data_IF_644576126784
#
_entry.id   IF_644576126784
#
_cell.length_a   1.000
_cell.length_b   1.000
_cell.length_c   1.000
_cell.angle_alpha   90.00
_cell.angle_beta   90.00
_cell.angle_gamma   90.00
#
_symmetry.space_group_name_H-M   'P 1'
#
loop_
_entity.id
_entity.type
_entity.pdbx_description
1 polymer ?
#
# COMPACT_ATOMS: atom_id res chain seq x y z
N UNK A 1 -65.49 8.88 4.36
CA UNK A 1 -64.13 9.39 4.10
C UNK A 1 -63.25 8.36 4.92
N UNK A 2 -62.77 7.62 3.75
CA UNK A 2 -61.45 6.72 4.53
C UNK A 2 -60.41 6.14 3.56
N UNK A 3 -59.29 6.91 3.94
CA UNK A 3 -58.45 7.27 3.53
C UNK A 3 -57.20 6.11 2.71
N UNK A 4 -57.14 6.58 1.25
CA UNK A 4 -56.20 5.59 0.33
C UNK A 4 -54.53 6.48 1.15
N UNK A 5 -54.20 4.93 1.38
CA UNK A 5 -52.74 4.94 1.44
C UNK A 5 -52.06 3.25 0.85
N UNK A 6 -51.87 3.60 -0.45
CA UNK A 6 -51.10 2.25 -0.75
C UNK A 6 -50.07 2.78 -1.64
N UNK A 7 -48.63 2.25 -1.31
CA UNK A 7 -47.49 1.93 -1.82
C UNK A 7 -46.89 2.99 -3.33
N UNK A 8 -45.78 3.96 -2.25
CA UNK A 8 -45.08 4.53 -3.17
C UNK A 8 -43.60 3.78 -2.34
N UNK A 9 -43.45 2.75 -2.34
CA UNK A 9 -42.29 2.34 -2.19
C UNK A 9 -41.11 1.82 -3.35
N UNK A 10 -41.70 1.15 -4.21
CA UNK A 10 -41.01 0.59 -5.43
C UNK A 10 -40.05 1.90 -6.13
N UNK A 11 -40.01 2.71 -6.09
CA UNK A 11 -39.18 3.73 -7.29
C UNK A 11 -37.71 4.35 -6.67
N UNK A 12 -37.87 4.62 -5.19
CA UNK A 12 -36.78 5.74 -4.93
C UNK A 12 -35.89 4.52 -4.89
N UNK A 13 -35.72 3.40 -4.31
CA UNK A 13 -34.66 2.17 -4.43
C UNK A 13 -34.42 1.90 -5.87
N UNK A 14 -34.27 2.25 -6.72
CA UNK A 14 -33.78 2.30 -8.47
C UNK A 14 -32.93 3.61 -8.58
N UNK A 15 -33.45 4.80 -8.14
CA UNK A 15 -32.47 5.61 -8.71
C UNK A 15 -31.37 6.45 -7.22
N UNK A 16 -31.51 5.64 -6.45
CA UNK A 16 -30.15 5.87 -5.71
C UNK A 16 -29.33 4.37 -6.47
N UNK A 17 -29.52 3.43 -6.11
CA UNK A 17 -27.98 2.72 -7.66
C UNK A 17 -27.64 3.47 -8.63
N UNK A 18 -28.48 3.84 -9.63
CA UNK A 18 -28.12 4.58 -10.87
C UNK A 18 -27.27 5.81 -10.87
N UNK A 19 -27.81 6.99 -9.39
CA UNK A 19 -26.82 7.76 -9.12
C UNK A 19 -25.72 7.72 -8.78
N UNK A 20 -25.72 6.43 -8.21
CA UNK A 20 -24.15 6.02 -7.95
C UNK A 20 -23.01 5.22 -8.76
N UNK A 21 -23.60 4.92 -9.64
CA UNK A 21 -23.39 4.65 -10.81
C UNK A 21 -22.68 5.49 -12.16
N UNK A 22 -22.91 6.81 -12.19
CA UNK A 22 -23.41 7.86 -13.21
C UNK A 22 -22.10 8.77 -12.86
N UNK A 23 -21.54 8.64 -11.86
CA UNK A 23 -20.41 10.01 -11.46
C UNK A 23 -19.17 9.34 -11.83
N UNK A 24 -18.73 7.93 -12.05
CA UNK A 24 -17.71 7.79 -12.14
C UNK A 24 -16.80 7.22 -13.15
N UNK A 25 -17.71 7.54 -14.98
CA UNK A 25 -17.60 7.24 -15.95
C UNK A 25 -17.17 8.03 -16.77
N UNK A 26 -17.35 9.61 -16.44
CA UNK A 26 -16.96 10.98 -17.65
C UNK A 26 -15.40 11.50 -17.99
N UNK A 27 -14.51 10.93 -16.91
CA UNK A 27 -13.22 11.00 -17.71
C UNK A 27 -12.56 9.40 -17.25
N UNK A 28 -12.89 8.89 -18.38
CA UNK A 28 -11.74 7.45 -18.29
C UNK A 28 -10.29 8.53 -18.48
N UNK A 29 -10.10 8.28 -17.54
CA UNK A 29 -8.63 9.13 -16.16
C UNK A 29 -7.27 7.91 -16.90
N UNK A 30 -6.22 8.23 -17.28
CA UNK A 30 -5.49 7.44 -17.72
C UNK A 30 -4.45 6.41 -16.92
N UNK A 31 -4.62 6.92 -15.54
CA UNK A 31 -4.64 6.51 -14.49
C UNK A 31 -4.38 5.00 -14.19
N UNK A 32 -5.50 4.55 -14.31
CA UNK A 32 -5.91 2.94 -14.43
C UNK A 32 -4.79 1.71 -15.24
N UNK A 33 -4.47 2.03 -16.38
CA UNK A 33 -3.34 1.60 -17.44
C UNK A 33 -2.44 1.90 -17.03
N UNK A 34 -2.09 3.02 -16.66
CA UNK A 34 -0.41 3.64 -16.02
C UNK A 34 0.01 2.56 -14.84
N UNK A 35 -0.80 2.41 -13.74
CA UNK A 35 -0.62 1.70 -12.55
C UNK A 35 -0.42 0.27 -12.76
N UNK A 36 -1.42 -0.33 -13.98
CA UNK A 36 -1.54 -1.39 -14.63
C UNK A 36 0.11 -1.99 -14.90
N UNK A 37 0.51 -1.14 -16.04
CA UNK A 37 1.53 -1.27 -16.97
C UNK A 37 2.66 -1.03 -15.95
N UNK A 38 2.79 -0.33 -14.98
CA UNK A 38 3.64 -0.15 -13.37
C UNK A 38 3.98 -1.20 -12.71
N UNK A 39 2.94 -1.94 -12.42
CA UNK A 39 3.15 -3.28 -11.58
C UNK A 39 3.27 -4.61 -12.39
N UNK A 40 2.87 -4.16 -13.60
CA UNK A 40 3.72 -5.59 -14.82
C UNK A 40 4.91 -5.39 -14.59
N UNK A 41 5.87 -4.30 -14.92
CA UNK A 41 6.95 -4.37 -14.68
C UNK A 41 7.84 -4.51 -14.02
N UNK A 42 7.17 -4.10 -12.54
CA UNK A 42 7.99 -4.55 -11.26
C UNK A 42 8.00 -5.81 -11.17
N UNK A 43 6.68 -6.37 -11.36
CA UNK A 43 6.42 -7.59 -10.74
C UNK A 43 7.33 -8.66 -11.97
N UNK A 44 7.70 -8.14 -12.88
CA UNK A 44 8.75 -9.02 -13.40
C UNK A 44 10.06 -8.57 -13.08
N UNK A 45 10.75 -7.64 -13.20
CA UNK A 45 11.70 -7.31 -12.37
C UNK A 45 12.02 -8.16 -10.52
N UNK A 46 10.92 -7.89 -10.21
CA UNK A 46 10.86 -8.70 -8.51
C UNK A 46 11.09 -10.49 -8.84
N UNK A 47 10.45 -11.00 -9.60
CA UNK A 47 10.48 -12.04 -9.82
C UNK A 47 11.92 -12.81 -10.20
N UNK A 48 12.58 -11.93 -11.23
CA UNK A 48 14.37 -11.81 -11.91
C UNK A 48 15.13 -11.86 -10.38
N UNK A 49 14.64 -11.04 -9.73
CA UNK A 49 15.73 -11.17 -8.66
C UNK A 49 15.66 -11.76 -7.55
N UNK A 50 13.86 -12.28 -7.71
CA UNK A 50 14.08 -13.40 -6.20
C UNK A 50 14.45 -14.83 -6.92
N UNK A 51 14.18 -15.16 -8.23
CA UNK A 51 15.19 -16.20 -8.70
C UNK A 51 16.73 -16.03 -8.58
N UNK A 52 16.90 -15.06 -8.96
CA UNK A 52 18.58 -14.50 -8.24
C UNK A 52 19.20 -15.13 -7.49
N UNK A 53 18.44 -15.42 -6.26
CA UNK A 53 18.61 -15.24 -4.62
C UNK A 53 18.28 -17.00 -4.12
N UNK A 54 17.36 -17.06 -5.03
CA UNK A 54 16.36 -18.36 -3.82
C UNK A 54 17.11 -19.34 -3.23
N UNK A 55 17.95 -19.84 -3.83
CA UNK A 55 18.93 -20.92 -3.67
C UNK A 55 19.60 -20.74 -2.84
N UNK A 56 20.23 -19.48 -2.71
CA UNK A 56 20.89 -18.98 -1.40
C UNK A 56 20.56 -18.96 -0.34
N UNK A 57 21.75 -19.53 0.31
CA UNK A 57 21.33 -19.83 1.91
C UNK A 57 21.84 -19.01 2.62
N UNK A 58 21.49 -18.78 3.63
CA UNK A 58 21.68 -17.92 5.06
C UNK A 58 20.76 -16.87 5.50
N UNK A 59 20.96 -16.33 7.40
CA UNK A 59 19.82 -15.48 7.40
C UNK A 59 19.35 -14.26 7.22
N UNK A 60 20.33 -13.42 6.36
CA UNK A 60 20.27 -12.44 5.78
C UNK A 60 20.18 -12.61 4.16
N UNK A 61 20.36 -13.65 3.75
CA UNK A 61 19.68 -14.32 2.88
C UNK A 61 17.83 -14.55 2.83
N UNK A 62 17.94 -14.97 3.63
CA UNK A 62 16.18 -15.63 4.41
C UNK A 62 15.19 -14.16 4.41
N UNK A 63 16.23 -13.03 5.07
CA UNK A 63 15.34 -11.83 5.07
C UNK A 63 15.04 -10.92 4.04
N UNK A 64 16.26 -10.91 3.26
CA UNK A 64 15.99 -10.21 1.79
C UNK A 64 15.40 -11.59 0.56
N UNK A 65 15.17 -12.41 0.66
CA UNK A 65 14.33 -13.64 0.22
C UNK A 65 12.45 -12.97 0.40
N UNK A 66 12.37 -13.14 1.44
CA UNK A 66 11.27 -12.85 1.71
C UNK A 66 10.60 -11.72 1.76
N UNK A 67 11.26 -10.16 1.94
CA UNK A 67 11.58 -8.73 1.26
C UNK A 67 11.06 -8.99 0.12
N UNK A 68 11.72 -9.92 -0.56
CA UNK A 68 11.34 -9.67 -2.20
C UNK A 68 9.98 -10.22 -2.46
N UNK A 69 9.53 -11.29 -1.87
CA UNK A 69 8.77 -11.90 -2.07
C UNK A 69 7.27 -11.15 -1.56
N UNK A 70 7.25 -11.05 -0.45
CA UNK A 70 6.62 -9.80 -0.06
C UNK A 70 6.27 -8.55 -1.02
N UNK A 71 7.31 -8.03 -2.07
CA UNK A 71 6.94 -7.11 -2.92
C UNK A 71 6.55 -7.99 -4.24
N UNK A 72 6.68 -9.23 -4.27
CA UNK A 72 6.23 -9.86 -5.70
C UNK A 72 4.65 -9.83 -4.98
N UNK A 73 4.41 -10.40 -3.91
CA UNK A 73 2.46 -10.34 -3.57
C UNK A 73 1.92 -8.96 -3.19
N UNK A 74 2.98 -8.02 -3.18
CA UNK A 74 2.28 -6.33 -3.13
C UNK A 74 1.72 -6.04 -4.55
N UNK A 75 2.48 -6.24 -5.69
CA UNK A 75 2.31 -5.96 -7.00
C UNK A 75 1.01 -6.98 -7.69
N UNK A 76 1.35 -8.45 -7.23
CA UNK A 76 1.05 -9.29 -7.88
C UNK A 76 -0.94 -9.65 -7.56
N UNK A 77 -1.24 -8.99 -6.32
CA UNK A 77 -2.34 -9.21 -5.30
C UNK A 77 -2.65 -10.47 -5.37
N UNK A 78 -1.50 -11.69 -5.25
CA UNK A 78 -1.89 -12.93 -4.84
C UNK A 78 -2.36 -13.72 -3.40
N UNK A 79 -2.99 -14.00 -3.21
CA UNK A 79 -3.51 -14.03 -1.77
C UNK A 79 -2.62 -15.09 -1.16
N UNK A 80 -1.98 -16.36 -1.71
CA UNK A 80 -1.89 -17.76 -1.40
C UNK A 80 0.12 -16.66 -0.77
N UNK A 81 0.83 -16.47 -1.93
CA UNK A 81 2.14 -15.79 -2.23
C UNK A 81 1.42 -14.94 -0.83
N UNK A 82 0.69 -14.13 -0.58
CA UNK A 82 0.78 -13.46 0.95
C UNK A 82 0.79 -14.03 2.09
N UNK A 83 -0.02 -15.29 2.09
CA UNK A 83 0.17 -16.23 3.32
C UNK A 83 1.49 -17.12 3.92
N UNK A 84 2.06 -17.10 2.25
CA UNK A 84 3.51 -17.51 2.45
C UNK A 84 4.71 -16.87 3.03
N UNK A 85 4.53 -15.09 3.38
CA UNK A 85 5.65 -14.63 3.39
C UNK A 85 4.89 -14.20 5.00
N UNK A 86 3.64 -14.17 5.82
CA UNK A 86 3.28 -14.16 6.64
C UNK A 86 4.02 -15.00 7.29
N UNK A 87 3.87 -16.52 6.84
CA UNK A 87 4.44 -18.03 7.79
C UNK A 87 6.03 -17.64 7.77
N UNK A 88 6.66 -16.83 6.72
CA UNK A 88 8.67 -16.78 6.75
C UNK A 88 8.81 -15.76 7.68
N UNK A 89 8.31 -14.50 7.81
CA UNK A 89 8.11 -13.24 8.37
C UNK A 89 7.50 -13.68 9.97
N UNK A 90 7.04 -14.44 9.99
CA UNK A 90 6.10 -14.94 11.78
C UNK A 90 7.86 -15.80 12.29
N UNK A 91 8.13 -16.76 11.00
CA UNK A 91 10.03 -17.40 11.53
C UNK A 91 10.43 -16.29 11.94
N UNK A 92 11.22 -15.35 10.55
CA UNK A 92 12.17 -14.34 11.03
C UNK A 92 12.12 -13.82 12.59
N UNK A 93 10.69 -13.18 12.38
CA UNK A 93 10.15 -12.28 13.70
C UNK A 93 10.40 -13.49 14.97
N UNK A 94 10.39 -14.56 14.72
CA UNK A 94 10.61 -15.87 16.11
C UNK A 94 12.05 -15.72 16.71
N UNK A 95 13.24 -15.68 15.61
CA UNK A 95 14.22 -15.32 15.53
C UNK A 95 14.43 -14.05 15.79
N UNK A 96 14.39 -13.15 15.38
CA UNK A 96 14.34 -11.59 15.84
C UNK A 96 13.46 -10.50 16.28
N UNK A 97 12.92 -11.02 17.22
CA UNK A 97 11.96 -10.48 18.18
C UNK A 97 11.35 -9.29 18.04
N UNK A 98 12.88 -8.78 18.50
CA UNK A 98 12.75 -7.30 18.26
C UNK A 98 12.85 -6.09 17.04
N UNK A 99 13.02 -7.11 16.22
CA UNK A 99 13.14 -6.57 14.65
C UNK A 99 11.80 -5.49 14.42
N UNK A 100 11.84 -4.67 14.39
CA UNK A 100 10.93 -3.45 14.24
C UNK A 100 10.28 -3.71 12.45
N UNK A 101 11.15 -3.60 11.93
CA UNK A 101 11.33 -3.59 10.21
C UNK A 101 10.66 -5.17 9.76
N UNK A 102 10.65 -6.10 10.15
CA UNK A 102 10.23 -7.65 10.27
C UNK A 102 9.05 -6.95 10.85
N UNK A 103 8.73 -6.55 11.82
CA UNK A 103 7.67 -6.56 12.50
C UNK A 103 6.53 -5.41 11.73
N UNK A 104 6.76 -4.54 10.92
CA UNK A 104 6.16 -3.50 10.08
C UNK A 104 6.11 -4.88 8.57
N UNK A 105 6.77 -5.27 8.44
CA UNK A 105 6.48 -6.15 6.78
C UNK A 105 5.49 -7.26 6.99
N UNK A 106 5.38 -7.75 8.44
CA UNK A 106 4.44 -8.85 8.84
C UNK A 106 3.13 -8.03 8.92
N UNK A 107 2.50 -6.56 9.81
CA UNK A 107 1.83 -5.86 9.81
C UNK A 107 0.97 -5.38 8.30
N UNK A 108 1.86 -4.82 6.79
CA UNK A 108 1.60 -4.89 6.03
C UNK A 108 1.06 -6.21 5.29
N UNK A 109 1.89 -7.11 5.43
CA UNK A 109 1.66 -8.43 5.10
C UNK A 109 -0.13 -8.79 5.27
N UNK A 110 -0.16 -8.70 6.17
CA UNK A 110 -1.52 -8.77 6.86
C UNK A 110 -2.42 -7.98 6.55
N UNK A 111 -2.14 -7.07 5.89
CA UNK A 111 -3.16 -5.49 5.63
C UNK A 111 -3.16 -5.70 4.23
N UNK A 112 -2.07 -6.70 3.05
CA UNK A 112 -2.11 -7.01 1.94
C UNK A 112 -2.89 -8.56 1.85
N UNK A 113 -3.11 -9.34 2.62
CA UNK A 113 -3.83 -10.48 2.60
C UNK A 113 -4.97 -10.26 3.05
N UNK A 114 -5.49 -8.89 3.79
CA UNK A 114 -6.90 -8.59 3.29
C UNK A 114 -7.66 -7.90 2.21
N UNK A 115 -7.24 -7.51 1.88
CA UNK A 115 -6.60 -6.50 0.35
C UNK A 115 -7.22 -7.93 -0.61
N UNK A 116 -6.35 -9.14 -0.47
CA UNK A 116 -6.34 -9.78 -1.85
C UNK A 116 -7.21 -10.98 -1.24
N UNK A 117 -8.13 -11.00 -0.36
CA UNK A 117 -8.94 -11.94 0.17
C UNK A 117 -9.71 -12.40 -1.11
N UNK A 118 -9.99 -13.75 -0.86
CA UNK A 118 -10.45 -14.10 -2.47
C UNK A 118 -12.10 -14.18 -2.78
N UNK A 119 -12.66 -13.91 -1.50
CA UNK A 119 -14.07 -13.93 -1.66
C UNK A 119 -14.55 -12.35 -1.17
N UNK A 120 -14.95 -11.66 -2.69
CA UNK A 120 -15.26 -10.29 -2.99
C UNK A 120 -16.63 -10.06 -2.99
N UNK A 121 -17.31 -8.90 -3.16
CA UNK A 121 -18.73 -8.65 -3.29
C UNK A 121 -19.42 -8.72 -2.36
N UNK A 122 -20.62 -9.52 -2.45
CA UNK A 122 -21.80 -9.51 -1.50
C UNK A 122 -21.76 -10.19 -0.36
N UNK A 123 -20.82 -10.71 0.11
CA UNK A 123 -19.96 -11.73 1.00
C UNK A 123 -19.28 -10.92 1.75
N UNK A 124 -19.15 -9.94 1.47
CA UNK A 124 -18.35 -8.94 2.53
C UNK A 124 -19.67 -8.92 3.59
N UNK A 125 -20.50 -8.90 3.50
CA UNK A 125 -21.45 -8.43 4.90
C UNK A 125 -22.08 -9.25 5.11
N UNK A 126 -21.82 -10.70 4.57
CA UNK A 126 -22.20 -12.19 5.46
C UNK A 126 -21.26 -12.19 6.85
N UNK A 127 -21.92 -12.19 8.23
CA UNK A 127 -21.05 -13.26 9.21
C UNK A 127 -20.49 -14.11 8.82
N UNK A 128 -19.28 -14.15 8.82
CA UNK A 128 -17.93 -15.52 8.30
C UNK A 128 -16.98 -14.89 7.57
N UNK A 129 -17.11 -14.90 6.17
CA UNK A 129 -15.99 -14.16 5.32
C UNK A 129 -15.21 -13.16 5.50
N UNK A 130 -16.13 -12.09 5.59
CA UNK A 130 -15.85 -10.52 5.77
C UNK A 130 -15.54 -10.19 7.23
N UNK A 131 -15.59 -11.44 8.20
CA UNK A 131 -14.72 -10.85 9.61
C UNK A 131 -13.28 -11.45 9.40
N UNK A 132 -13.27 -11.85 8.89
CA UNK A 132 -11.37 -12.78 8.49
C UNK A 132 -10.67 -11.77 8.01
N UNK A 133 -11.14 -10.97 6.98
CA UNK A 133 -10.96 -9.43 6.38
C UNK A 133 -10.50 -8.63 7.07
N UNK A 134 -11.71 -8.24 8.12
CA UNK A 134 -11.86 -7.25 9.17
C UNK A 134 -9.95 -7.59 10.19
N UNK A 135 -10.07 -9.03 10.57
CA UNK A 135 -9.23 -9.46 11.78
C UNK A 135 -8.06 -9.47 11.11
N UNK A 136 -7.67 -9.59 9.74
CA UNK A 136 -5.95 -9.27 9.53
C UNK A 136 -5.86 -7.84 9.08
N UNK A 137 -6.64 -6.88 8.83
CA UNK A 137 -6.75 -5.24 8.38
C UNK A 137 -6.17 -5.27 10.02
N UNK A 138 -6.69 -5.43 11.22
CA UNK A 138 -6.88 -4.95 12.68
C UNK A 138 -5.22 -5.45 13.18
N UNK A 139 -5.31 -6.71 12.86
CA UNK A 139 -3.67 -7.04 13.11
C UNK A 139 -2.56 -6.57 12.05
N UNK A 140 -3.09 -5.93 10.89
CA UNK A 140 -1.87 -5.26 10.25
C UNK A 140 -1.61 -3.79 10.97
N UNK A 141 -2.74 -2.99 11.27
CA UNK A 141 -2.76 -2.03 11.75
C UNK A 141 -2.11 -1.87 13.23
N UNK A 142 -2.29 -3.16 14.14
CA UNK A 142 -1.88 -3.31 15.31
C UNK A 142 0.04 -3.53 15.04
N UNK A 143 0.06 -4.35 14.33
CA UNK A 143 1.55 -4.67 13.91
C UNK A 143 2.42 -3.43 13.34
N UNK A 144 1.77 -2.79 12.56
CA UNK A 144 2.40 -1.59 11.59
C UNK A 144 2.58 -0.61 13.33
N UNK A 145 1.60 -0.12 13.99
CA UNK A 145 1.60 0.79 14.72
C UNK A 145 2.75 0.49 16.19
N UNK A 146 2.47 -0.93 16.46
CA UNK A 146 3.90 -1.30 17.17
C UNK A 146 5.42 -0.97 16.46
N UNK A 147 5.62 -1.99 15.60
CA UNK A 147 6.79 -1.42 14.68
C UNK A 147 7.27 0.40 14.98
N UNK A 148 6.10 1.44 14.43
CA UNK A 148 6.78 2.47 14.26
C UNK A 148 6.89 2.99 15.66
N UNK A 149 6.06 2.38 16.98
CA UNK A 149 6.78 2.80 18.26
C UNK A 149 8.07 2.04 18.49
N UNK A 150 8.46 0.97 18.56
CA UNK A 150 9.70 0.58 18.82
C UNK A 150 10.91 0.79 18.19
N UNK A 151 10.36 1.74 16.98
CA UNK A 151 11.45 2.39 16.15
C UNK A 151 10.77 3.33 15.54
N UNK A 152 10.66 4.78 16.14
CA UNK A 152 10.03 5.82 15.06
C UNK A 152 10.91 6.38 14.35
N UNK A 153 12.34 5.75 13.77
CA UNK A 153 13.43 7.00 13.21
C UNK A 153 13.49 6.00 11.95
N UNK A 154 13.24 4.30 12.00
CA UNK A 154 13.47 3.45 11.02
C UNK A 154 12.19 4.28 9.77
N UNK A 155 13.25 4.72 8.25
CA UNK A 155 12.14 4.83 6.98
C UNK A 155 11.42 3.90 6.46
N UNK A 156 12.05 2.53 6.68
CA UNK A 156 11.03 1.26 6.18
C UNK A 156 9.98 1.72 7.19
N UNK A 157 10.19 1.24 8.11
CA UNK A 157 8.80 1.06 9.13
C UNK A 157 7.89 2.29 8.88
N UNK A 158 8.39 3.37 8.45
CA UNK A 158 7.48 4.73 8.07
C UNK A 158 7.10 4.59 6.89
N UNK A 159 7.94 4.28 5.89
CA UNK A 159 7.56 3.93 4.84
C UNK A 159 6.35 2.91 4.56
N UNK A 160 6.12 1.61 5.23
CA UNK A 160 5.24 0.25 4.78
C UNK A 160 3.91 0.88 6.09
N UNK A 161 4.53 1.42 6.56
CA UNK A 161 3.23 2.03 7.55
C UNK A 161 2.80 3.30 6.74
N UNK A 162 2.63 4.05 6.19
CA UNK A 162 2.13 5.05 5.08
C UNK A 162 1.76 4.17 4.01
N UNK A 163 1.97 3.57 3.76
CA UNK A 163 2.10 3.50 1.93
C UNK A 163 0.79 2.53 2.59
N UNK A 164 0.45 1.29 3.73
CA UNK A 164 -0.73 0.61 3.91
C UNK A 164 -1.83 1.30 4.36
N UNK A 165 -1.54 2.63 5.45
CA UNK A 165 -2.56 3.20 6.24
C UNK A 165 -3.33 3.71 4.80
N UNK A 166 -2.93 4.62 4.08
CA UNK A 166 -3.06 5.67 3.10
C UNK A 166 -3.99 4.58 2.41
N UNK A 167 -4.00 3.48 1.73
CA UNK A 167 -4.62 2.57 0.93
C UNK A 167 -5.99 1.74 1.70
N UNK A 168 -5.71 2.04 3.29
CA UNK A 168 -6.85 1.10 4.39
C UNK A 168 -8.75 2.05 3.45
N UNK A 169 -9.95 1.06 3.81
CA UNK A 169 -10.49 1.63 3.94
C UNK A 169 -10.70 2.97 4.93
N UNK A 170 -11.01 4.13 4.78
CA UNK A 170 -11.38 5.64 5.65
C UNK A 170 -12.18 5.30 6.70
N UNK A 171 -13.01 4.21 7.10
CA UNK A 171 -13.45 3.66 8.29
C UNK A 171 -12.54 3.19 9.17
N UNK A 172 -11.28 2.93 9.16
CA UNK A 172 -9.93 2.08 10.19
C UNK A 172 -9.53 3.80 10.39
N UNK A 173 -9.75 4.41 10.44
CA UNK A 173 -9.13 6.29 10.68
C UNK A 173 -7.54 6.06 10.35
N UNK A 174 -6.79 5.31 9.47
CA UNK A 174 -5.79 5.34 9.27
C UNK A 174 -5.14 6.51 8.21
N UNK A 175 -5.77 6.54 7.60
CA UNK A 175 -5.12 7.72 6.10
C UNK A 175 -4.23 8.61 6.73
N UNK A 176 -5.15 9.62 7.96
CA UNK A 176 -3.95 10.87 8.13
C UNK A 176 -2.77 10.14 8.63
N UNK A 177 -2.51 9.30 9.58
CA UNK A 177 -1.53 8.45 9.72
C UNK A 177 -0.27 8.55 8.96
N UNK A 178 -0.66 7.70 8.01
CA UNK A 178 -0.35 7.16 7.08
C UNK A 178 0.44 8.27 6.14
N UNK A 179 -0.71 9.35 5.78
CA UNK A 179 0.08 10.19 4.95
C UNK A 179 0.76 11.17 6.28
N UNK A 180 0.74 11.67 6.99
CA UNK A 180 1.75 12.43 8.06
C UNK A 180 3.02 11.08 8.49
N UNK A 181 3.08 9.98 7.97
CA UNK A 181 4.13 9.56 8.29
C UNK A 181 5.38 9.86 6.37
N UNK A 182 4.64 9.58 5.27
CA UNK A 182 5.05 9.84 4.11
C UNK A 182 5.53 11.20 4.25
N UNK A 183 4.70 12.30 4.64
CA UNK A 183 4.98 13.47 5.21
C UNK A 183 6.55 13.59 5.76
N UNK A 184 6.55 13.03 6.74
CA UNK A 184 7.53 12.93 7.68
C UNK A 184 8.56 12.04 6.93
N UNK A 185 8.47 11.85 6.02
CA UNK A 185 9.64 10.68 5.38
C UNK A 185 10.46 11.57 4.40
N UNK A 186 9.59 12.16 3.63
CA UNK A 186 9.80 13.76 2.49
C UNK A 186 11.03 14.59 3.71
N UNK A 187 10.03 14.93 4.47
CA UNK A 187 10.76 15.81 5.66
C UNK A 187 12.42 15.62 5.66
N UNK A 188 12.46 13.81 6.02
CA UNK A 188 13.83 13.25 6.53
C UNK A 188 14.78 13.34 5.15
N UNK A 189 14.52 13.17 3.67
CA UNK A 189 14.89 13.05 2.55
C UNK A 189 15.50 14.62 2.07
N UNK A 190 14.44 15.66 2.58
CA UNK A 190 14.63 17.12 2.43
C UNK A 190 15.92 17.59 2.81
N UNK A 191 15.66 16.32 4.39
CA UNK A 191 16.90 17.51 5.31
C UNK A 191 17.41 15.99 6.24
N UNK A 192 18.16 15.33 5.14
CA UNK A 192 18.61 13.61 6.25
C UNK A 192 19.61 14.04 7.65
N UNK A 193 20.08 15.30 7.95
CA UNK A 193 20.59 15.41 9.06
C UNK A 193 19.89 15.31 10.39
N UNK A 194 18.16 15.28 9.81
CA UNK A 194 17.21 15.18 10.68
C UNK A 194 16.91 13.92 11.00
N UNK A 195 17.72 13.15 10.52
CA UNK A 195 17.84 11.53 10.59
C UNK A 195 19.06 10.52 10.48
N UNK A 196 20.07 10.86 10.97
CA UNK A 196 21.66 10.66 10.32
C UNK A 196 21.77 9.48 10.33
N UNK A 197 21.46 8.70 11.25
CA UNK A 197 21.08 6.77 11.66
C UNK A 197 21.04 6.60 10.20
N UNK A 198 20.10 6.93 9.01
CA UNK A 198 19.23 6.21 8.10
C UNK A 198 19.61 7.41 6.57
N UNK A 199 21.20 8.37 7.06
CA UNK A 199 21.45 9.05 6.14
C UNK A 199 21.90 8.38 4.60
N UNK A 200 21.96 7.16 4.46
CA UNK A 200 22.50 6.25 3.32
C UNK A 200 20.91 5.57 2.72
N UNK A 201 20.21 5.30 3.36
CA UNK A 201 18.83 5.32 2.75
C UNK A 201 18.03 6.36 2.34
N UNK A 202 17.91 7.38 3.33
CA UNK A 202 17.46 8.47 2.67
C UNK A 202 18.08 9.30 1.72
N UNK A 203 18.88 9.13 0.91
CA UNK A 203 19.76 9.38 -0.24
C UNK A 203 20.14 8.62 -1.14
N UNK A 204 19.52 7.34 -1.33
CA UNK A 204 19.26 6.46 -2.39
C UNK A 204 18.20 6.93 -3.11
N UNK A 205 18.49 7.25 -4.30
CA UNK A 205 17.55 7.62 -5.55
C UNK A 205 16.19 6.62 -5.71
N UNK A 206 16.45 5.17 -5.70
CA UNK A 206 15.19 4.33 -5.96
C UNK A 206 14.23 4.42 -4.56
N UNK A 207 14.63 4.96 -3.48
CA UNK A 207 14.20 4.92 -2.10
C UNK A 207 13.26 6.61 -2.52
N UNK A 208 13.98 7.01 -2.50
CA UNK A 208 13.28 8.83 -2.86
C UNK A 208 12.66 8.49 -3.55
N UNK A 209 12.51 8.21 -4.97
CA UNK A 209 11.65 7.61 -5.91
C UNK A 209 10.01 7.17 -5.41
N UNK A 210 10.09 6.24 -4.93
CA UNK A 210 9.15 5.69 -3.92
C UNK A 210 8.46 6.49 -3.45
N UNK A 211 8.89 6.93 -1.95
CA UNK A 211 8.86 8.22 -1.27
C UNK A 211 8.01 8.65 -1.83
N UNK A 212 8.50 9.56 -2.76
CA UNK A 212 7.38 10.46 -3.38
C UNK A 212 6.72 10.04 -4.69
N UNK A 213 6.40 8.72 -5.15
CA UNK A 213 5.32 8.29 -5.72
C UNK A 213 4.33 8.29 -4.79
N UNK A 214 4.87 7.34 -3.55
CA UNK A 214 3.50 6.65 -2.79
C UNK A 214 2.86 8.23 -1.57
N UNK A 215 3.54 9.31 -1.50
CA UNK A 215 3.20 10.53 -0.93
C UNK A 215 2.47 11.31 -2.37
N UNK A 216 2.23 11.09 -3.65
CA UNK A 216 1.29 11.83 -4.87
C UNK A 216 0.26 10.92 -4.98
N UNK A 217 0.20 9.53 -4.51
CA UNK A 217 -0.58 8.34 -4.69
C UNK A 217 -1.39 8.51 -3.64
N UNK A 218 -0.99 9.15 -2.31
CA UNK A 218 -1.94 9.49 -1.41
C UNK A 218 -2.77 11.01 -1.41
N UNK A 219 -2.19 11.57 -1.90
CA UNK A 219 -2.49 12.95 -2.00
C UNK A 219 -3.73 12.76 -3.28
N UNK A 220 -3.58 11.78 -4.52
CA UNK A 220 -4.61 11.63 -5.32
C UNK A 220 -5.96 10.96 -4.28
N UNK A 221 -5.41 9.64 -3.90
CA UNK A 221 -6.62 9.03 -2.77
C UNK A 221 -7.40 9.95 -2.60
N UNK A 222 -6.59 11.56 -2.13
CA UNK A 222 -7.50 12.39 -0.90
C UNK A 222 -8.20 13.60 -1.96
N UNK A 223 -7.98 13.19 -3.12
CA UNK A 223 -8.73 14.57 -4.02
C UNK A 223 -7.61 15.52 -4.45
N UNK A 224 -6.35 15.62 -3.54
CA UNK A 224 -5.69 16.67 -3.79
C UNK A 224 -4.61 16.38 -5.04
N UNK A 225 -5.20 16.43 -6.47
CA UNK A 225 -4.49 16.72 -7.49
C UNK A 225 -3.11 17.21 -7.76
N UNK A 226 -3.30 18.57 -7.41
CA UNK A 226 -2.66 19.71 -7.52
C UNK A 226 -1.10 18.93 -6.27
N UNK A 227 -1.65 19.15 -5.32
CA UNK A 227 0.00 18.07 -4.54
C UNK A 227 0.07 16.94 -5.20
N UNK A 228 -0.82 15.89 -6.03
CA UNK A 228 -0.42 14.69 -6.54
C UNK A 228 0.54 14.82 -7.58
N UNK A 229 0.28 15.72 -8.18
CA UNK A 229 0.75 16.21 -9.42
C UNK A 229 2.51 16.66 -9.23
N UNK A 230 2.94 17.47 -8.30
CA UNK A 230 3.73 17.85 -7.75
C UNK A 230 4.68 17.20 -7.37
N UNK A 231 4.18 15.94 -6.61
CA UNK A 231 5.01 15.12 -6.04
C UNK A 231 4.62 14.10 -6.97
N UNK A 232 4.14 13.60 -7.92
CA UNK A 232 4.45 12.61 -8.96
C UNK A 232 5.96 13.16 -9.83
N UNK A 233 6.39 14.69 -9.70
CA UNK A 233 7.44 15.35 -10.68
C UNK A 233 7.97 15.08 -9.67
N UNK A 234 8.32 15.25 -8.96
CA UNK A 234 9.73 15.00 -7.69
C UNK A 234 10.04 13.72 -7.97
N UNK A 235 8.85 12.59 -8.30
CA UNK A 235 9.36 10.83 -8.24
C UNK A 235 9.75 11.07 -9.22
N UNK A 236 9.60 11.59 -10.58
CA UNK A 236 10.73 11.43 -11.83
C UNK A 236 11.90 11.96 -11.77
N UNK A 237 12.23 13.00 -10.96
CA UNK A 237 13.23 13.63 -10.17
C UNK A 237 14.28 13.08 -9.59
N UNK A 238 13.68 11.90 -9.21
CA UNK A 238 14.51 11.60 -7.56
C UNK A 238 14.94 9.87 -7.86
N UNK A 239 13.86 9.11 -8.61
CA UNK A 239 13.71 7.89 -8.82
C UNK A 239 15.11 7.95 -10.21
N UNK A 240 15.43 6.17 -10.01
CA UNK A 240 16.17 6.70 -11.24
C UNK A 240 15.80 6.27 -12.76
N UNK A 241 17.00 6.68 -13.90
CA UNK A 241 16.28 7.01 -15.24
C UNK A 241 15.97 5.80 -15.80
N UNK A 242 14.70 5.61 -16.23
CA UNK A 242 14.09 4.30 -16.83
C UNK A 242 13.36 3.46 -15.55
N UNK A 243 13.72 3.36 -14.28
CA UNK A 243 12.92 2.90 -13.74
C UNK A 243 11.85 2.93 -13.62
N UNK A 244 10.52 1.87 -13.06
CA UNK A 244 9.50 1.66 -13.94
C UNK A 244 8.76 2.51 -12.74
N UNK A 245 9.02 3.15 -12.16
CA UNK A 245 8.32 4.56 -11.05
C UNK A 245 8.61 5.76 -11.83
N UNK A 246 9.63 5.82 -11.91
CA UNK A 246 9.98 7.46 -13.31
C UNK A 246 9.41 7.50 -14.44
N UNK A 247 8.64 5.90 -15.03
CA UNK A 247 7.84 6.08 -16.20
C UNK A 247 6.47 6.23 -16.05
N UNK A 248 6.26 5.96 -14.63
CA UNK A 248 4.45 5.71 -14.33
C UNK A 248 4.56 7.36 -13.52
N UNK A 249 5.20 7.53 -13.15
CA UNK A 249 5.12 8.97 -12.26
C UNK A 249 5.45 10.29 -13.86
N UNK A 250 6.14 9.98 -14.67
CA UNK A 250 5.70 10.83 -15.29
C UNK A 250 4.55 10.77 -16.61
N UNK A 251 3.76 10.25 -16.62
CA UNK A 251 2.51 9.52 -17.33
C UNK A 251 1.66 10.24 -16.11
N UNK A 252 2.02 10.21 -14.84
CA UNK A 252 0.89 10.83 -13.79
C UNK A 252 0.99 12.29 -14.34
N UNK A 253 2.06 13.08 -14.82
CA UNK A 253 1.86 14.21 -14.57
C UNK A 253 1.45 15.07 -15.82
N UNK A 254 1.42 14.55 -16.60
CA UNK A 254 0.89 14.28 -18.29
C UNK A 254 -1.21 15.14 -17.69
#
# INVERSE_FOLDING_TARGET
>A
MRHHKVYQRGIIGLLIAALLFSIANLFADKSPLVFEQLTKSRLEDLRTAYEAIKDNVGPKTDEEQVVLLYHIGEQSADYDTMGEVIEQLKMLRKSNPNDAEITAYLGSAYALRARDYPWQGFYQIIPGPGFVRLGYTWKGVHLLNKAATENDRNPIVRMLRGMTFTRLPRLFGQFGTGLGDLTLLRGWIEDPNTNPQYVDILKDPAFRGDVYFRLAEAHWLDGNEADARRFFAHAVEAAPAGSPIAIAAREMVQ
#
